data_IF_468654933380
#
_entry.id   IF_468654933380
#
_cell.length_a   1.000
_cell.length_b   1.000
_cell.length_c   1.000
_cell.angle_alpha   90.00
_cell.angle_beta   90.00
_cell.angle_gamma   90.00
#
_symmetry.space_group_name_H-M   'P 1'
#
loop_
_entity.id
_entity.type
_entity.pdbx_description
1 polymer ?
#
# COMPACT_ATOMS: atom_id res chain seq x y z
N UNK A 1 2.31 39.09 -20.39
CA UNK A 1 3.45 37.34 -20.62
C UNK A 1 2.80 36.71 -19.41
N UNK A 2 2.13 35.24 -19.57
CA UNK A 2 2.00 34.11 -18.90
C UNK A 2 2.84 33.47 -18.23
N UNK A 3 3.18 33.72 -17.20
CA UNK A 3 3.96 32.76 -16.07
C UNK A 3 4.12 31.35 -16.60
N UNK A 4 2.09 30.58 -16.12
CA UNK A 4 1.84 29.39 -16.27
C UNK A 4 2.32 29.26 -17.71
N UNK A 5 2.13 29.94 -18.74
CA UNK A 5 2.85 29.00 -20.23
C UNK A 5 3.81 29.15 -20.08
N UNK A 6 4.76 30.14 -19.14
CA UNK A 6 6.26 29.77 -19.78
C UNK A 6 7.38 28.33 -18.86
N UNK A 7 6.19 28.51 -17.51
CA UNK A 7 6.67 27.17 -16.94
C UNK A 7 6.49 25.81 -17.64
N UNK A 8 5.36 25.80 -18.08
CA UNK A 8 5.07 24.65 -18.85
C UNK A 8 5.85 24.22 -20.00
N UNK A 9 6.42 25.07 -20.80
CA UNK A 9 6.97 25.29 -22.02
C UNK A 9 8.36 24.86 -21.57
N UNK A 10 8.77 25.56 -20.37
CA UNK A 10 10.36 24.66 -19.64
C UNK A 10 10.47 23.65 -18.86
N UNK A 11 9.26 22.88 -18.68
CA UNK A 11 9.23 22.02 -18.11
C UNK A 11 9.43 20.88 -18.88
N UNK A 12 10.78 19.81 -18.79
CA UNK A 12 11.70 18.77 -19.55
C UNK A 12 10.40 17.57 -19.89
N UNK A 13 10.66 17.26 -20.74
CA UNK A 13 9.36 15.61 -20.82
C UNK A 13 10.02 14.72 -19.98
N UNK A 14 10.75 15.12 -19.59
CA UNK A 14 11.41 14.06 -17.94
C UNK A 14 10.61 14.04 -17.04
N UNK A 15 9.52 15.65 -16.88
CA UNK A 15 8.83 15.25 -15.50
C UNK A 15 7.48 15.41 -15.94
N UNK A 16 6.95 15.62 -17.06
CA UNK A 16 5.61 14.51 -17.75
C UNK A 16 5.83 13.15 -17.62
N UNK A 17 6.88 12.03 -17.66
CA UNK A 17 7.33 11.15 -17.84
C UNK A 17 7.05 10.71 -16.53
N UNK A 18 7.68 11.31 -15.08
CA UNK A 18 7.79 11.01 -14.34
C UNK A 18 5.94 11.27 -13.55
N UNK A 19 5.53 12.11 -13.77
CA UNK A 19 4.22 12.50 -13.08
C UNK A 19 3.25 11.22 -13.67
N UNK A 20 3.69 10.72 -15.24
CA UNK A 20 2.56 9.59 -15.77
C UNK A 20 3.18 8.31 -14.99
N UNK A 21 4.54 7.90 -14.46
CA UNK A 21 5.11 6.34 -13.99
C UNK A 21 4.67 6.89 -12.87
N UNK A 22 4.03 7.87 -11.67
CA UNK A 22 4.02 8.21 -10.31
C UNK A 22 2.05 7.63 -10.57
N UNK A 23 1.47 8.10 -11.47
CA UNK A 23 0.05 8.01 -11.77
C UNK A 23 -0.30 6.18 -11.81
N UNK A 24 1.02 5.64 -12.63
CA UNK A 24 0.90 3.96 -12.75
C UNK A 24 0.55 3.45 -11.07
N UNK A 25 2.28 4.00 -10.41
CA UNK A 25 2.44 3.16 -9.17
C UNK A 25 0.93 3.32 -8.16
N UNK A 26 0.42 4.30 -8.47
CA UNK A 26 -0.83 4.78 -7.31
C UNK A 26 -1.79 3.63 -7.54
N UNK A 27 -1.69 3.37 -8.82
CA UNK A 27 -2.95 1.98 -9.16
C UNK A 27 -2.90 0.89 -8.60
N UNK A 28 -1.38 0.69 -8.22
CA UNK A 28 -0.92 -0.70 -7.47
C UNK A 28 -0.41 -0.09 -5.74
N UNK A 29 -1.38 1.08 -5.52
CA UNK A 29 -1.60 0.90 -4.10
C UNK A 29 -2.72 0.08 -3.82
N UNK A 30 -2.20 -1.19 -3.40
CA UNK A 30 -2.51 -2.48 -2.08
C UNK A 30 -4.13 -2.19 -2.31
N UNK A 31 -4.63 -2.30 -2.75
CA UNK A 31 -6.18 -2.63 -2.46
C UNK A 31 -6.53 -2.56 -0.68
N UNK A 32 -6.66 -1.43 0.00
CA UNK A 32 -7.05 -1.61 0.88
C UNK A 32 -8.43 -2.64 1.46
N UNK A 33 -7.79 -3.63 1.42
CA UNK A 33 -8.31 -4.70 2.05
C UNK A 33 -9.32 -4.41 3.20
N UNK A 34 -10.51 -4.45 3.09
CA UNK A 34 -11.44 -4.14 4.13
C UNK A 34 -11.62 -4.99 4.99
N UNK A 35 -10.31 -5.77 5.55
CA UNK A 35 -10.37 -6.96 6.63
C UNK A 35 -11.36 -6.07 7.86
N UNK A 36 -12.38 -7.09 8.07
CA UNK A 36 -12.96 -6.88 9.14
C UNK A 36 -12.37 -6.98 10.67
N UNK A 37 -12.41 -6.63 12.11
CA UNK A 37 -11.79 -6.76 13.06
C UNK A 37 -11.55 -8.67 12.93
N UNK A 38 -12.35 -9.16 12.57
CA UNK A 38 -12.67 -10.58 12.98
C UNK A 38 -11.90 -10.99 11.93
N UNK A 39 -11.93 -10.84 10.41
CA UNK A 39 -10.70 -11.33 9.85
C UNK A 39 -9.31 -11.43 10.35
N UNK A 40 -8.72 -9.96 10.93
CA UNK A 40 -7.65 -9.72 11.36
C UNK A 40 -7.26 -11.28 12.59
N UNK A 41 -8.13 -10.88 13.46
CA UNK A 41 -8.34 -12.25 14.43
C UNK A 41 -8.19 -13.58 13.78
N UNK A 42 -8.74 -13.73 13.04
CA UNK A 42 -8.56 -15.03 12.46
C UNK A 42 -6.95 -15.19 11.43
N UNK A 43 -6.75 -14.31 10.93
CA UNK A 43 -5.24 -14.13 10.20
C UNK A 43 -4.00 -14.36 11.22
N UNK A 44 -4.46 -13.60 12.36
CA UNK A 44 -3.49 -14.19 13.62
C UNK A 44 -3.32 -15.13 13.89
N UNK A 45 -4.33 -15.92 13.86
CA UNK A 45 -4.54 -17.40 14.84
C UNK A 45 -3.84 -18.30 14.28
N UNK A 46 -3.08 -18.87 14.86
CA UNK A 46 -1.59 -20.07 14.50
C UNK A 46 -2.18 -21.20 15.33
N UNK A 47 -2.61 -21.87 14.42
CA UNK A 47 -3.25 -23.49 14.67
C UNK A 47 -2.45 -24.16 14.99
N UNK A 48 -1.11 -23.96 14.69
CA UNK A 48 0.32 -24.75 15.02
C UNK A 48 0.34 -24.75 16.03
N UNK A 49 -0.48 -23.79 17.70
CA UNK A 49 0.24 -23.72 18.77
C UNK A 49 -1.05 -23.76 19.84
N UNK A 50 -0.91 -24.25 21.05
CA UNK A 50 -2.03 -24.42 22.14
C UNK A 50 -1.67 -23.66 23.15
N UNK A 51 -2.89 -23.34 23.88
CA UNK A 51 -1.97 -23.48 25.99
C UNK A 51 -2.82 -24.62 26.14
N UNK A 52 -1.10 -24.65 26.94
CA UNK A 52 -1.60 -26.07 27.96
C UNK A 52 -0.65 -25.70 29.60
N UNK A 53 -1.57 -25.52 30.60
CA UNK A 53 -1.15 -25.52 31.80
C UNK A 53 -0.45 -23.86 31.85
N UNK A 54 -1.18 -22.93 31.06
CA UNK A 54 -0.27 -21.32 31.35
C UNK A 54 0.75 -21.67 30.36
N UNK A 55 1.07 -22.53 29.41
CA UNK A 55 2.47 -22.53 28.79
C UNK A 55 2.04 -22.27 27.12
N UNK A 56 2.63 -22.05 26.34
CA UNK A 56 1.94 -22.05 24.69
C UNK A 56 3.38 -23.67 24.43
N UNK A 57 2.57 -24.66 24.18
CA UNK A 57 2.92 -25.51 22.81
C UNK A 57 2.69 -26.20 21.79
N UNK A 58 3.65 -26.37 20.87
CA UNK A 58 3.22 -26.39 19.52
C UNK A 58 2.54 -28.09 19.61
N UNK A 59 1.24 -28.04 18.71
CA UNK A 59 0.16 -29.08 18.40
C UNK A 59 1.26 -30.51 18.04
#
# INVERSE_FOLDING_TARGET
MNVKKIVKSQRSDIHEKLDKKNIKKSKNKIKEEQLSFHDILNLMKHDSYYRHRGAIRQK
#
